data_IF_577564261316
#
_entry.id   IF_577564261316
#
_cell.length_a   1.000
_cell.length_b   1.000
_cell.length_c   1.000
_cell.angle_alpha   90.00
_cell.angle_beta   90.00
_cell.angle_gamma   90.00
#
_symmetry.space_group_name_H-M   'P 1'
#
loop_
_entity.id
_entity.type
_entity.pdbx_description
1 polymer ?
#
# COMPACT_ATOMS: atom_id res chain seq x y z
N UNK A 1 -4.89 -7.42 7.77
CA UNK A 1 -4.71 -5.90 6.53
C UNK A 1 -5.87 -6.21 5.43
N UNK A 2 -6.38 -4.59 5.04
CA UNK A 2 -7.02 -5.53 3.64
C UNK A 2 -6.63 -5.73 3.11
N UNK A 3 -7.94 -7.21 2.08
CA UNK A 3 -7.12 -7.52 0.91
C UNK A 3 -8.41 -7.69 0.24
N UNK A 4 -8.59 -7.40 -1.19
CA UNK A 4 -9.55 -7.60 -2.19
C UNK A 4 -9.41 -7.00 -3.34
N UNK A 5 -10.17 -8.32 -4.24
CA UNK A 5 -10.39 -8.81 -5.43
C UNK A 5 -10.73 -7.49 -5.88
N UNK A 6 -10.39 -7.01 -7.38
CA UNK A 6 -10.72 -5.75 -8.20
C UNK A 6 -11.11 -6.51 -9.26
N UNK A 7 -12.20 -6.69 -9.73
CA UNK A 7 -12.88 -6.87 -11.28
C UNK A 7 -13.69 -5.59 -11.59
N UNK A 8 -13.28 -5.32 -12.65
CA UNK A 8 -14.47 -4.24 -13.28
C UNK A 8 -14.59 -4.78 -14.83
N UNK A 9 -15.90 -4.97 -15.02
CA UNK A 9 -16.54 -5.21 -16.32
C UNK A 9 -17.51 -4.00 -16.79
N UNK A 10 -17.99 -4.01 -18.08
CA UNK A 10 -18.54 -3.25 -18.82
C UNK A 10 -19.80 -3.60 -18.69
N UNK A 11 -20.49 -2.34 -19.46
CA UNK A 11 -21.81 -2.49 -19.55
C UNK A 11 -22.31 -4.23 -20.08
N UNK A 12 -21.52 -5.15 -20.88
CA UNK A 12 -21.99 -5.83 -21.40
C UNK A 12 -21.80 -7.30 -20.54
N UNK A 13 -20.97 -6.93 -19.22
CA UNK A 13 -20.91 -7.67 -17.87
C UNK A 13 -19.53 -8.50 -18.48
N UNK A 14 -18.68 -7.75 -19.34
CA UNK A 14 -17.04 -8.12 -19.73
C UNK A 14 -16.25 -7.54 -18.77
N UNK A 15 -15.08 -8.27 -18.32
CA UNK A 15 -14.43 -8.03 -18.06
C UNK A 15 -13.07 -7.10 -18.64
N UNK A 16 -13.18 -5.87 -18.17
CA UNK A 16 -11.78 -4.70 -18.93
C UNK A 16 -11.28 -3.95 -17.94
N UNK A 17 -10.72 -4.66 -16.65
CA UNK A 17 -9.83 -5.03 -15.64
C UNK A 17 -10.07 -5.81 -14.91
N UNK A 18 -8.87 -6.04 -13.88
CA UNK A 18 -8.51 -6.72 -12.93
C UNK A 18 -7.11 -6.46 -12.43
N UNK A 19 -7.45 -6.67 -11.01
CA UNK A 19 -6.12 -6.42 -10.01
C UNK A 19 -6.81 -6.72 -8.90
N UNK A 20 -5.75 -5.98 -8.02
CA UNK A 20 -6.08 -6.83 -6.40
C UNK A 20 -5.10 -5.51 -5.29
N UNK A 21 -5.85 -5.20 -4.31
CA UNK A 21 -5.70 -4.21 -3.53
C UNK A 21 -5.32 -4.69 -1.77
N UNK A 22 -4.24 -4.29 -1.26
CA UNK A 22 -3.67 -4.47 -0.18
C UNK A 22 -3.45 -3.37 0.79
N UNK A 23 -3.33 -3.79 1.84
CA UNK A 23 -2.88 -2.63 2.89
C UNK A 23 -1.78 -2.71 3.00
N UNK A 24 -0.84 -2.20 3.02
CA UNK A 24 0.69 -1.74 3.17
C UNK A 24 0.50 -1.24 4.52
N UNK A 25 1.77 -1.58 5.82
CA UNK A 25 2.14 -0.54 6.92
C UNK A 25 2.89 0.53 6.16
N UNK A 26 2.53 1.45 7.07
CA UNK A 26 3.44 3.39 6.86
C UNK A 26 3.99 3.34 8.19
N UNK A 27 5.05 2.77 8.36
CA UNK A 27 6.55 3.06 9.48
C UNK A 27 6.16 4.49 9.91
N UNK A 28 6.29 5.39 8.88
CA UNK A 28 6.21 7.39 9.30
C UNK A 28 4.81 7.28 10.28
N UNK A 29 3.69 6.99 10.07
CA UNK A 29 2.85 7.10 10.50
C UNK A 29 2.60 6.31 11.88
N UNK A 30 2.68 5.23 12.06
CA UNK A 30 3.37 4.28 13.15
C UNK A 30 4.56 4.98 14.46
N UNK A 31 5.26 5.36 13.82
CA UNK A 31 6.21 6.45 14.35
C UNK A 31 5.62 7.79 14.76
N UNK A 32 5.16 8.42 13.98
CA UNK A 32 4.49 9.69 14.37
C UNK A 32 3.24 9.28 15.33
N UNK A 33 2.57 8.49 15.30
CA UNK A 33 1.31 8.37 16.42
C UNK A 33 1.87 8.06 17.60
N UNK A 34 3.32 6.86 17.54
CA UNK A 34 3.37 6.59 18.56
C UNK A 34 3.63 7.97 19.59
N UNK A 35 4.86 9.00 18.59
CA UNK A 35 5.12 10.31 19.30
C UNK A 35 4.41 10.61 19.67
N UNK A 36 3.04 10.94 19.22
CA UNK A 36 2.41 12.12 19.88
C UNK A 36 1.14 11.53 20.81
N UNK A 37 1.60 10.51 20.70
CA UNK A 37 1.55 10.03 22.40
C UNK A 37 2.19 10.28 23.21
N UNK A 38 2.74 9.40 23.01
CA UNK A 38 4.49 9.94 24.20
C UNK A 38 4.70 11.71 24.32
N UNK A 39 4.35 12.51 23.46
CA UNK A 39 4.65 13.67 24.00
C UNK A 39 3.03 13.89 24.90
N UNK A 40 1.80 13.33 24.25
CA UNK A 40 0.52 13.61 25.47
C UNK A 40 1.25 13.50 26.71
N UNK A 41 1.48 12.05 26.89
CA UNK A 41 1.79 11.43 28.34
C UNK A 41 2.77 12.11 28.90
N UNK A 42 3.72 12.82 28.26
CA UNK A 42 4.79 14.05 28.82
C UNK A 42 4.07 14.96 29.69
N UNK A 43 3.35 15.68 28.28
CA UNK A 43 2.84 17.04 29.10
C UNK A 43 1.81 16.80 30.23
N UNK A 44 0.65 15.69 30.01
CA UNK A 44 0.15 15.58 30.99
C UNK A 44 0.81 15.54 32.90
N UNK A 45 1.88 14.24 32.62
CA UNK A 45 2.83 14.74 33.44
C UNK A 45 3.25 16.28 34.10
N UNK A 46 3.38 16.67 32.98
CA UNK A 46 3.99 18.22 33.60
C UNK A 46 2.93 18.74 34.09
N UNK A 47 2.02 19.19 33.23
CA UNK A 47 0.49 19.50 34.07
C UNK A 47 0.01 19.33 35.54
N UNK A 48 0.47 17.42 35.69
CA UNK A 48 -0.04 17.44 37.01
C UNK A 48 0.85 17.97 38.43
N UNK A 49 2.26 18.58 37.77
CA UNK A 49 2.87 18.92 38.47
C UNK A 49 2.92 20.64 38.46
N UNK A 50 2.24 21.26 37.24
CA UNK A 50 2.00 22.71 37.30
C UNK A 50 0.61 23.07 37.99
N UNK A 51 -0.34 22.21 38.25
CA UNK A 51 -1.56 22.28 38.88
C UNK A 51 -1.52 22.10 40.72
N UNK A 52 -0.04 22.01 40.64
CA UNK A 52 -0.14 22.45 42.09
C UNK A 52 0.02 23.93 42.35
N UNK A 53 1.23 24.54 41.78
CA UNK A 53 1.08 25.56 41.66
C UNK A 53 -0.03 27.28 40.81
N UNK A 54 -0.43 26.66 39.75
CA UNK A 54 -1.17 26.99 38.65
C UNK A 54 -2.19 26.93 38.10
N UNK A 55 -3.13 26.54 38.92
CA UNK A 55 -4.22 25.66 38.57
C UNK A 55 -4.89 25.36 36.98
N UNK A 56 -4.89 27.20 36.63
CA UNK A 56 -5.67 27.13 34.95
C UNK A 56 -4.36 26.65 34.31
N UNK A 57 -3.19 27.13 34.21
CA UNK A 57 -2.07 26.51 33.73
C UNK A 57 -2.26 25.09 33.45
N UNK A 58 -2.05 24.31 34.86
CA UNK A 58 -2.18 22.98 34.68
C UNK A 58 -3.15 22.22 33.34
N UNK A 59 -4.56 22.60 33.77
CA UNK A 59 -5.76 22.30 33.06
C UNK A 59 -5.39 23.07 31.28
N UNK A 60 -4.80 23.79 31.05
CA UNK A 60 -4.73 24.34 29.64
C UNK A 60 -3.63 23.46 28.80
N UNK A 61 -2.63 22.79 29.75
CA UNK A 61 -1.93 21.80 29.19
C UNK A 61 -2.43 20.55 29.19
N UNK A 62 -3.19 19.93 30.32
CA UNK A 62 -4.24 18.81 30.11
C UNK A 62 -4.59 18.55 29.07
N UNK A 63 -5.68 19.67 28.62
CA UNK A 63 -6.59 19.72 27.12
C UNK A 63 -5.74 19.50 26.51
N UNK A 64 -4.72 20.47 26.05
CA UNK A 64 -3.46 20.13 24.77
C UNK A 64 -3.25 18.68 24.70
N UNK A 65 -2.56 17.90 25.84
CA UNK A 65 -2.46 16.70 26.04
C UNK A 65 -3.63 15.96 25.65
N UNK A 66 -4.56 15.93 26.18
CA UNK A 66 -5.81 14.77 25.61
C UNK A 66 -5.95 15.30 24.16
N UNK A 67 -5.61 16.55 23.53
CA UNK A 67 -5.69 16.72 22.21
C UNK A 67 -5.00 16.32 21.06
N UNK A 68 -3.71 15.84 22.06
CA UNK A 68 -2.55 15.71 20.66
C UNK A 68 -2.43 13.76 21.00
N UNK A 69 -2.35 13.25 22.01
CA UNK A 69 -3.77 11.55 22.40
C UNK A 69 -4.27 11.38 21.32
N UNK A 70 -5.45 12.60 21.38
CA UNK A 70 -6.78 11.89 19.90
C UNK A 70 -6.11 12.34 19.33
N UNK A 71 -5.32 13.43 18.34
CA UNK A 71 -4.54 13.20 17.36
C UNK A 71 -3.51 12.12 16.86
N UNK A 72 -2.91 11.57 17.94
CA UNK A 72 -2.35 10.05 17.78
C UNK A 72 -3.39 8.71 17.51
N UNK A 73 -4.17 8.76 18.03
CA UNK A 73 -5.65 7.86 18.27
C UNK A 73 -5.83 8.29 17.01
N UNK A 74 -6.11 9.23 16.31
CA UNK A 74 -6.89 9.19 15.02
C UNK A 74 -5.65 8.43 13.79
N UNK A 75 -4.45 9.46 13.61
CA UNK A 75 -3.02 8.79 13.49
C UNK A 75 -2.94 7.34 13.01
N UNK A 76 -3.53 6.74 14.20
CA UNK A 76 -2.65 5.31 14.23
C UNK A 76 -3.90 4.29 13.33
N UNK A 77 -5.10 4.88 13.52
CA UNK A 77 -6.28 4.48 11.99
C UNK A 77 -5.80 4.77 10.68
N UNK A 78 -4.66 5.60 10.60
CA UNK A 78 -4.25 5.81 9.29
C UNK A 78 -3.00 4.96 8.65
N UNK A 79 -2.70 3.89 9.83
CA UNK A 79 -1.13 3.14 9.91
C UNK A 79 -1.49 2.50 8.64
N UNK A 80 -2.40 2.18 8.46
CA UNK A 80 -2.28 1.32 6.47
C UNK A 80 -3.00 2.20 5.65
N UNK A 81 -2.14 2.09 4.31
CA UNK A 81 -2.91 2.77 3.31
C UNK A 81 -3.10 1.64 2.37
N UNK A 82 -4.38 2.03 2.19
CA UNK A 82 -4.58 0.75 0.85
C UNK A 82 -3.78 0.92 -0.49
N UNK A 83 -3.21 -0.18 -0.66
CA UNK A 83 -2.17 -0.08 -2.51
C UNK A 83 -2.82 -0.91 -3.31
N UNK A 84 -3.16 -0.45 -4.28
CA UNK A 84 -3.78 -1.68 -5.53
C UNK A 84 -3.12 -1.08 -7.04
N UNK A 85 -3.22 -2.47 -7.38
CA UNK A 85 -2.83 -2.41 -8.84
C UNK A 85 -3.69 -3.35 -9.79
N UNK A 86 -3.65 -2.94 -10.78
CA UNK A 86 -4.73 -2.62 -11.62
C UNK A 86 -4.07 -2.82 -13.28
N UNK A 87 -4.64 -4.13 -13.82
CA UNK A 87 -4.20 -4.37 -14.89
C UNK A 87 -5.16 -4.27 -15.90
N UNK A 88 -5.36 -3.18 -17.08
CA UNK A 88 -6.50 -2.58 -17.97
C UNK A 88 -6.46 -3.80 -19.33
N UNK A 89 -7.68 -3.92 -20.46
CA UNK A 89 -7.76 -4.83 -21.06
C UNK A 89 -6.70 -3.76 -22.21
N UNK A 90 -6.39 -2.78 -21.86
CA UNK A 90 -6.17 -1.91 -23.37
C UNK A 90 -4.40 -2.03 -22.84
N UNK A 91 -3.87 -2.77 -22.39
CA UNK A 91 -2.52 -2.92 -22.20
C UNK A 91 -2.02 -1.77 -20.79
N UNK A 92 -3.20 -1.15 -19.81
CA UNK A 92 -2.67 -0.15 -19.24
C UNK A 92 -2.66 -0.83 -18.05
N UNK A 93 -1.63 -0.09 -17.00
CA UNK A 93 -1.27 -0.38 -15.43
C UNK A 93 -1.84 0.77 -14.62
N UNK A 94 -2.86 0.60 -14.05
CA UNK A 94 -3.22 1.74 -12.94
C UNK A 94 -2.75 1.29 -11.38
N UNK A 95 -2.77 2.28 -10.64
CA UNK A 95 -1.94 2.17 -8.99
C UNK A 95 -2.89 3.20 -8.89
N UNK A 96 -4.03 3.28 -8.46
CA UNK A 96 -5.51 4.26 -7.63
C UNK A 96 -4.66 4.90 -6.46
N UNK A 97 -4.37 3.34 -5.67
CA UNK A 97 -4.01 4.05 -3.89
C UNK A 97 -2.38 4.47 -4.17
N UNK A 98 -1.42 3.96 -5.14
CA UNK A 98 -0.65 5.20 -4.81
C UNK A 98 0.86 4.01 -4.66
N UNK A 99 1.93 4.18 -5.64
CA UNK A 99 3.41 4.24 -5.06
C UNK A 99 3.73 5.53 -5.48
N UNK A 100 4.73 6.18 -4.67
CA UNK A 100 5.19 7.24 -4.58
C UNK A 100 5.69 7.96 -6.06
N UNK A 101 5.10 9.21 -6.48
CA UNK A 101 5.26 9.67 -7.53
C UNK A 101 6.92 9.71 -7.60
N UNK A 102 8.18 9.28 -7.22
CA UNK A 102 9.38 9.21 -7.53
C UNK A 102 10.12 8.02 -7.76
N UNK A 103 9.05 7.09 -7.42
CA UNK A 103 9.05 5.32 -7.93
C UNK A 103 8.41 5.31 -9.31
N UNK A 104 7.94 6.07 -9.74
CA UNK A 104 7.62 6.06 -11.30
C UNK A 104 7.98 5.23 -12.25
N UNK A 105 6.76 4.44 -12.59
CA UNK A 105 7.30 3.69 -13.28
C UNK A 105 8.37 3.83 -14.76
N UNK A 106 9.28 4.18 -14.68
CA UNK A 106 9.88 4.43 -15.92
C UNK A 106 10.66 3.31 -16.80
N UNK A 107 10.61 1.92 -15.91
CA UNK A 107 11.15 0.73 -16.36
C UNK A 107 10.16 0.08 -17.34
N UNK A 108 8.71 0.15 -16.48
CA UNK A 108 7.96 -0.73 -17.61
C UNK A 108 6.74 0.41 -18.47
N UNK A 109 6.66 0.99 -19.78
CA UNK A 109 6.18 1.78 -20.24
C UNK A 109 4.55 1.75 -19.67
N UNK A 110 4.16 1.75 -18.87
CA UNK A 110 2.58 1.57 -18.47
C UNK A 110 2.02 0.27 -18.72
N UNK A 111 2.68 -0.71 -19.74
CA UNK A 111 2.37 -1.66 -20.54
C UNK A 111 2.27 -3.03 -19.69
N UNK A 112 1.23 -3.91 -19.53
CA UNK A 112 1.46 -5.13 -18.59
C UNK A 112 1.74 -6.18 -19.64
N UNK A 113 1.58 -5.93 -21.15
CA UNK A 113 2.48 -6.98 -21.99
C UNK A 113 3.64 -7.18 -21.68
N UNK A 114 4.15 -6.40 -21.61
CA UNK A 114 5.70 -6.82 -21.01
C UNK A 114 6.04 -7.01 -19.70
N UNK A 115 5.03 -7.77 -19.26
CA UNK A 115 5.53 -8.20 -17.65
C UNK A 115 5.52 -9.92 -17.75
N UNK A 116 6.91 -10.37 -17.42
CA UNK A 116 7.57 -11.65 -17.49
C UNK A 116 6.88 -12.47 -16.22
N UNK A 117 7.41 -11.98 -15.22
CA UNK A 117 6.52 -12.68 -13.66
C UNK A 117 6.36 -11.19 -12.95
N UNK A 118 5.75 -12.39 -11.64
CA UNK A 118 4.96 -11.34 -10.24
C UNK A 118 5.50 -12.27 -9.26
N UNK A 119 6.82 -11.49 -8.56
CA UNK A 119 7.14 -12.55 -7.49
C UNK A 119 7.75 -11.23 -6.34
N UNK A 120 7.52 -12.70 -5.07
CA UNK A 120 7.97 -11.78 -3.68
C UNK A 120 9.51 -11.85 -3.61
N UNK A 121 9.87 -10.64 -3.78
CA UNK A 121 11.53 -10.75 -3.01
C UNK A 121 11.80 -10.62 -1.46
N UNK A 122 12.30 -11.37 -1.09
CA UNK A 122 13.05 -11.17 0.40
C UNK A 122 14.24 -9.82 -0.25
N UNK A 123 14.20 -8.96 0.68
CA UNK A 123 15.03 -7.72 0.54
C UNK A 123 15.42 -7.58 2.58
N UNK A 124 16.55 -7.37 2.28
CA UNK A 124 17.14 -6.72 3.74
C UNK A 124 17.41 -5.56 3.90
N UNK A 125 16.58 -5.95 5.05
CA UNK A 125 15.56 -4.20 5.46
C UNK A 125 16.52 -2.42 4.79
N UNK A 126 15.89 -1.63 4.67
CA UNK A 126 16.78 -0.31 4.22
C UNK A 126 17.27 -0.02 5.24
N UNK A 127 18.10 -0.44 6.35
CA UNK A 127 19.00 0.19 7.08
C UNK A 127 19.93 -0.89 7.32
N UNK A 128 20.31 -2.35 6.58
CA UNK A 128 21.21 -3.23 7.05
C UNK A 128 20.80 -3.70 8.15
N UNK A 129 20.02 -3.54 8.69
CA UNK A 129 19.57 -4.14 9.83
C UNK A 129 18.94 -5.98 9.76
N UNK A 130 19.10 -6.88 11.03
CA UNK A 130 18.46 -7.99 10.70
C UNK A 130 16.81 -8.22 10.28
N UNK A 131 16.15 -7.23 10.64
CA UNK A 131 14.65 -7.00 9.59
C UNK A 131 14.51 -7.84 8.18
N UNK A 132 14.11 -8.57 8.38
CA UNK A 132 14.00 -9.14 7.03
C UNK A 132 12.28 -8.73 6.29
N UNK A 133 12.40 -8.12 5.52
CA UNK A 133 11.29 -7.76 4.88
C UNK A 133 10.97 -8.33 3.21
N UNK A 134 9.98 -8.66 3.54
CA UNK A 134 9.19 -9.09 2.04
C UNK A 134 8.62 -7.94 1.17
N UNK A 135 9.06 -7.81 -0.29
CA UNK A 135 8.09 -6.90 -1.67
C UNK A 135 7.45 -8.16 -2.53
N UNK A 136 6.78 -7.07 -3.23
CA UNK A 136 6.05 -8.04 -4.21
C UNK A 136 6.80 -6.95 -5.20
N UNK A 137 7.32 -7.48 -6.45
CA UNK A 137 7.89 -6.58 -7.85
C UNK A 137 7.54 -7.41 -8.99
N UNK A 138 7.49 -6.46 -9.89
CA UNK A 138 7.38 -7.06 -11.46
C UNK A 138 8.57 -7.21 -12.29
N UNK A 139 8.66 -8.69 -12.79
CA UNK A 139 9.97 -8.72 -13.77
C UNK A 139 9.26 -8.07 -14.65
N UNK A 140 9.90 -7.60 -15.86
CA UNK A 140 9.54 -7.24 -17.42
C UNK A 140 10.80 -8.44 -18.04
N UNK A 141 10.24 -8.64 -19.41
CA UNK A 141 10.46 -9.70 -20.09
C UNK A 141 12.25 -9.49 -21.09
N UNK A 142 12.38 -8.06 -20.75
CA UNK A 142 13.21 -7.40 -21.03
C UNK A 142 14.19 -7.42 -19.58
N UNK A 143 14.11 -8.10 -18.60
CA UNK A 143 14.95 -7.71 -17.28
C UNK A 143 14.65 -7.10 -16.58
N UNK A 144 13.89 -5.90 -17.03
CA UNK A 144 13.58 -4.66 -16.10
C UNK A 144 12.61 -5.04 -14.70
N UNK A 145 13.73 -4.42 -13.61
CA UNK A 145 12.37 -4.54 -11.81
C UNK A 145 11.71 -3.59 -11.87
N UNK A 146 10.28 -3.62 -11.48
CA UNK A 146 9.27 -2.68 -11.06
C UNK A 146 9.31 -2.84 -9.52
N UNK A 147 9.51 -2.55 -8.65
CA UNK A 147 8.98 -2.75 -7.15
C UNK A 147 7.53 -1.94 -6.67
N UNK A 148 6.59 -2.94 -6.45
CA UNK A 148 5.19 -2.69 -6.10
C UNK A 148 4.48 -2.37 -5.13
N UNK A 149 5.01 -2.78 -4.16
CA UNK A 149 5.23 -2.63 -2.25
C UNK A 149 6.46 -2.85 -1.76
N UNK A 150 6.60 -2.00 -0.38
CA UNK A 150 7.68 -1.37 0.28
C UNK A 150 8.02 -2.65 1.03
N UNK A 151 6.83 -3.11 2.06
CA UNK A 151 7.15 -3.93 3.03
C UNK A 151 6.11 -4.58 3.68
N UNK A 152 5.83 -5.83 3.48
CA UNK A 152 5.18 -6.64 3.78
C UNK A 152 5.70 -7.93 4.86
N UNK A 153 4.59 -8.49 5.14
CA UNK A 153 4.74 -10.15 6.13
C UNK A 153 4.52 -11.06 5.23
N UNK A 154 5.67 -11.74 5.36
CA UNK A 154 5.79 -12.86 4.10
C UNK A 154 4.74 -13.61 3.71
N UNK A 155 3.47 -13.85 4.26
CA UNK A 155 2.62 -14.18 4.04
C UNK A 155 1.76 -13.12 2.97
N UNK A 156 1.46 -12.04 3.48
CA UNK A 156 0.87 -10.73 2.71
C UNK A 156 1.21 -10.75 1.58
N UNK A 157 2.85 -10.70 1.51
CA UNK A 157 3.74 -10.84 0.11
C UNK A 157 3.61 -12.07 -0.73
N UNK A 158 3.37 -12.94 -0.35
CA UNK A 158 3.10 -13.81 -1.11
C UNK A 158 1.38 -13.94 -1.72
N UNK A 159 0.50 -13.87 -0.99
CA UNK A 159 -1.03 -13.18 -1.42
C UNK A 159 -1.20 -12.15 -2.56
N UNK A 160 -0.52 -11.29 -2.20
CA UNK A 160 -0.43 -10.34 -3.21
C UNK A 160 0.32 -10.31 -4.70
N UNK A 161 1.47 -11.92 -4.48
CA UNK A 161 2.18 -11.88 -6.02
C UNK A 161 1.31 -12.53 -6.41
N UNK A 162 0.58 -13.90 -5.58
CA UNK A 162 -0.35 -14.72 -5.98
C UNK A 162 -1.58 -14.15 -7.15
N UNK A 163 -2.12 -13.23 -6.06
CA UNK A 163 -3.46 -12.23 -6.27
C UNK A 163 -3.08 -11.36 -8.13
N UNK A 164 -2.31 -11.25 -7.71
CA UNK A 164 -1.29 -9.98 -8.91
C UNK A 164 -0.98 -10.89 -9.66
N UNK A 165 -0.28 -11.83 -9.81
CA UNK A 165 -0.65 -13.02 -11.34
C UNK A 165 -1.77 -13.87 -11.53
N UNK A 166 -2.61 -13.78 -10.81
CA UNK A 166 -4.01 -14.16 -11.24
C UNK A 166 -4.74 -13.29 -11.92
N UNK A 167 -4.79 -12.11 -11.40
CA UNK A 167 -5.09 -10.70 -12.50
C UNK A 167 -4.50 -10.90 -13.40
N UNK A 168 -3.29 -10.78 -13.90
CA UNK A 168 -2.84 -10.46 -15.40
C UNK A 168 -2.95 -11.69 -15.72
N UNK A 169 -3.51 -12.80 -15.36
CA UNK A 169 -3.62 -14.20 -16.58
C UNK A 169 -5.12 -13.81 -16.84
N UNK A 170 -5.81 -13.63 -16.03
CA UNK A 170 -7.33 -12.95 -16.19
C UNK A 170 -7.25 -12.04 -17.26
N UNK A 171 -6.54 -11.17 -17.25
CA UNK A 171 -7.05 -9.82 -18.16
C UNK A 171 -6.17 -10.79 -20.08
N UNK A 172 -4.91 -11.34 -19.53
CA UNK A 172 -4.63 -11.63 -21.08
C UNK A 172 -5.38 -13.08 -21.44
N UNK A 173 -6.02 -13.88 -20.55
CA UNK A 173 -6.97 -14.77 -21.71
C UNK A 173 -8.32 -13.77 -21.75
N UNK A 174 -8.47 -12.97 -21.26
CA UNK A 174 -9.55 -12.13 -21.79
C UNK A 174 -9.41 -11.53 -23.36
N UNK A 175 -7.88 -10.95 -22.99
CA UNK A 175 -7.73 -10.15 -24.89
C UNK A 175 -7.30 -11.00 -25.93
N UNK A 176 -6.57 -12.31 -25.25
CA UNK A 176 -6.72 -13.59 -25.98
C UNK A 176 -7.95 -14.01 -26.80
N UNK A 177 -8.97 -14.28 -26.13
CA UNK A 177 -10.34 -14.42 -26.29
C UNK A 177 -11.00 -13.60 -27.07
N UNK A 178 -10.97 -12.02 -26.99
CA UNK A 178 -11.44 -11.22 -27.78
C UNK A 178 -10.79 -11.01 -29.37
N UNK A 179 -8.85 -11.59 -29.66
CA UNK A 179 -8.58 -11.26 -30.21
C UNK A 179 -8.89 -12.65 -31.23
N UNK A 180 -9.65 -14.08 -30.91
CA UNK A 180 -9.84 -14.89 -31.36
C UNK A 180 -11.47 -14.94 -32.32
N UNK A 181 -12.30 -14.01 -31.25
CA UNK A 181 -13.23 -13.69 -31.60
C UNK A 181 -13.57 -12.95 -32.89
N UNK A 182 -12.63 -12.21 -33.22
CA UNK A 182 -12.66 -11.10 -34.30
C UNK A 182 -12.05 -11.70 -35.21
N UNK A 183 -10.66 -12.76 -35.28
CA UNK A 183 -10.40 -13.30 -36.49
C UNK A 183 -10.89 -14.56 -36.89
N UNK A 184 -12.30 -14.95 -36.19
CA UNK A 184 -13.47 -15.35 -36.84
C UNK A 184 -14.85 -14.89 -37.39
N UNK A 185 -14.36 -13.35 -37.86
CA UNK A 185 -15.41 -12.29 -38.72
C UNK A 185 -14.78 -12.09 -40.06
#
# INVERSE_FOLDING_TARGET
MSHQIIREHDIDGKLVAAGYEWGEHNDLITHLSAGFILVAVGIATISFHVMKTHVLGGLLLLSGSALLGYAGYKLSKVVFRPRSFIFDLDGAMRMPHGVPEFWRLRAIDGHHVKIGTIEKIRDEGPHGGPRVVHRVAMFSKEGRIVRISKALHPDDAHLVSVQLTAALQEIRDEIAWRARARGAR
#
